data_IF_845557686817
#
_entry.id   IF_845557686817
#
_cell.length_a   1.000
_cell.length_b   1.000
_cell.length_c   1.000
_cell.angle_alpha   90.00
_cell.angle_beta   90.00
_cell.angle_gamma   90.00
#
_symmetry.space_group_name_H-M   'P 1'
#
loop_
_entity.id
_entity.type
_entity.pdbx_description
1 polymer ?
#
# COMPACT_ATOMS: atom_id res chain seq x y z
N UNK A 1 111.69 10.29 18.00
CA UNK A 1 111.60 9.95 19.08
C UNK A 1 109.77 10.88 19.34
N UNK A 2 109.04 10.45 21.06
CA UNK A 2 107.83 10.86 21.33
C UNK A 2 106.44 10.38 20.39
N UNK A 3 105.87 9.46 20.78
CA UNK A 3 104.71 9.11 21.78
C UNK A 3 103.31 9.98 21.70
N UNK A 4 102.09 9.30 22.15
CA UNK A 4 101.69 10.13 22.65
C UNK A 4 100.54 10.84 21.49
N UNK A 5 99.09 10.72 21.58
CA UNK A 5 97.81 10.49 22.49
C UNK A 5 96.45 10.14 21.63
N UNK A 6 95.53 9.42 22.38
CA UNK A 6 94.84 8.52 22.70
C UNK A 6 93.64 9.93 22.30
N UNK A 7 92.59 9.69 21.10
CA UNK A 7 91.23 10.85 21.60
C UNK A 7 90.01 9.60 21.40
N UNK A 8 89.64 9.36 22.25
CA UNK A 8 88.27 8.41 22.22
C UNK A 8 87.20 9.54 21.72
N UNK A 9 86.61 9.41 20.64
CA UNK A 9 85.22 9.84 20.24
C UNK A 9 84.01 8.91 20.42
N UNK A 10 83.28 9.17 21.70
CA UNK A 10 82.36 8.43 21.93
C UNK A 10 81.10 9.37 21.18
N UNK A 11 80.41 8.23 20.33
CA UNK A 11 79.29 8.47 19.37
C UNK A 11 77.90 8.16 20.15
N UNK A 12 77.26 9.36 20.53
CA UNK A 12 75.96 8.89 20.99
C UNK A 12 74.75 9.26 20.02
N UNK A 13 74.37 8.08 19.63
CA UNK A 13 73.09 7.30 18.37
C UNK A 13 71.65 8.55 19.11
N UNK A 14 71.15 8.90 18.70
CA UNK A 14 69.54 9.67 19.26
C UNK A 14 68.63 8.52 18.54
N UNK A 15 68.11 7.87 19.09
CA UNK A 15 66.81 6.92 18.07
C UNK A 15 66.30 7.89 18.16
N UNK A 16 65.44 8.38 17.55
CA UNK A 16 63.84 9.29 17.95
C UNK A 16 63.18 8.28 17.00
N UNK A 17 62.22 7.53 18.05
CA UNK A 17 61.37 6.58 17.84
C UNK A 17 59.91 7.58 17.25
N UNK A 18 59.39 7.64 16.13
CA UNK A 18 58.56 8.25 15.17
C UNK A 18 57.05 7.53 15.77
N UNK A 19 56.08 8.00 16.89
CA UNK A 19 54.59 6.74 17.41
C UNK A 19 53.48 7.67 15.92
N UNK A 20 53.55 6.50 14.93
CA UNK A 20 52.28 6.94 14.19
C UNK A 20 50.99 6.65 15.12
N UNK A 21 49.99 7.64 14.80
CA UNK A 21 48.50 7.21 15.50
C UNK A 21 48.03 6.19 14.47
N UNK A 22 47.77 5.20 15.26
CA UNK A 22 46.74 4.11 14.50
C UNK A 22 45.01 4.25 14.72
N UNK A 23 44.46 4.89 13.66
CA UNK A 23 43.40 5.32 14.02
C UNK A 23 42.18 3.62 13.45
N UNK A 24 42.07 3.55 14.68
CA UNK A 24 41.09 1.91 14.74
C UNK A 24 39.76 2.80 13.85
N UNK A 25 39.71 2.16 12.47
CA UNK A 25 38.40 2.55 11.66
C UNK A 25 37.24 1.39 12.43
N UNK A 26 36.45 2.38 12.99
CA UNK A 26 34.78 1.68 13.35
C UNK A 26 34.41 1.01 11.86
N UNK A 27 34.30 0.03 11.90
CA UNK A 27 32.93 -0.48 10.92
C UNK A 27 31.75 -0.36 10.94
N UNK A 28 31.13 0.22 9.99
CA UNK A 28 29.77 0.91 9.96
C UNK A 28 28.79 -0.74 11.06
N UNK A 29 27.89 -0.92 11.46
CA UNK A 29 27.12 -2.18 11.98
C UNK A 29 26.20 -2.02 11.15
N UNK A 30 25.69 -3.68 10.48
CA UNK A 30 24.86 -3.72 9.60
C UNK A 30 24.15 -3.90 10.50
N UNK A 31 22.32 -2.74 10.18
CA UNK A 31 21.54 -3.02 11.14
C UNK A 31 20.79 -4.22 10.11
N UNK A 32 20.28 -5.65 10.95
CA UNK A 32 19.51 -6.20 10.59
C UNK A 32 18.47 -5.63 9.70
N UNK A 33 17.95 -6.06 8.98
CA UNK A 33 16.65 -5.64 8.09
C UNK A 33 15.58 -6.54 8.85
N UNK A 34 14.63 -5.37 9.07
CA UNK A 34 13.35 -5.85 9.92
C UNK A 34 12.68 -7.25 8.84
N UNK A 35 12.56 -8.26 9.13
CA UNK A 35 11.06 -9.11 7.97
C UNK A 35 10.29 -8.56 8.71
N UNK A 36 9.83 -7.84 8.03
CA UNK A 36 8.19 -7.30 8.15
C UNK A 36 7.05 -8.70 8.24
N UNK A 37 6.61 -9.34 9.16
CA UNK A 37 6.03 -10.57 9.64
C UNK A 37 4.77 -9.94 8.90
N UNK A 38 4.33 -10.38 7.89
CA UNK A 38 2.60 -10.40 7.23
C UNK A 38 1.84 -11.68 7.73
N UNK A 39 1.77 -11.60 8.57
CA UNK A 39 0.66 -12.50 9.54
C UNK A 39 -0.58 -12.01 9.60
N UNK A 40 -1.99 -12.21 9.19
CA UNK A 40 -3.07 -11.18 9.45
C UNK A 40 -3.83 -12.20 9.81
N UNK A 41 -5.00 -11.78 10.79
CA UNK A 41 -5.95 -12.76 11.19
C UNK A 41 -7.18 -12.89 9.81
N UNK A 42 -6.90 -12.32 8.57
CA UNK A 42 -7.92 -11.81 7.80
C UNK A 42 -8.55 -13.36 7.29
N UNK A 43 -9.79 -13.07 6.47
CA UNK A 43 -10.57 -14.23 5.63
C UNK A 43 -10.46 -13.99 4.23
N UNK A 44 -11.32 -14.74 3.33
CA UNK A 44 -11.85 -14.15 2.44
C UNK A 44 -13.04 -14.64 2.48
N UNK A 45 -14.42 -14.35 3.58
CA UNK A 45 -15.05 -14.18 3.92
C UNK A 45 -16.08 -13.13 3.15
N UNK A 46 -17.43 -13.14 3.36
CA UNK A 46 -17.67 -11.26 2.77
C UNK A 46 -17.88 -10.91 4.10
N UNK A 47 -17.88 -9.44 3.87
CA UNK A 47 -17.71 -8.32 4.89
C UNK A 47 -18.79 -7.28 4.31
N UNK A 48 -19.72 -6.80 5.62
CA UNK A 48 -20.87 -6.08 5.05
C UNK A 48 -21.35 -4.71 6.33
N UNK A 49 -21.85 -3.91 6.05
CA UNK A 49 -22.05 -3.04 7.09
C UNK A 49 -23.27 -2.45 5.85
N UNK A 50 -24.60 -2.30 6.62
CA UNK A 50 -25.98 -1.91 6.07
C UNK A 50 -26.15 -0.68 5.64
N UNK A 51 -26.41 0.13 6.28
CA UNK A 51 -26.46 1.62 6.21
C UNK A 51 -26.20 2.15 4.83
N UNK A 52 -27.04 3.29 4.17
CA UNK A 52 -27.13 4.32 2.89
C UNK A 52 -26.06 5.24 3.61
N UNK A 53 -24.93 6.00 2.93
CA UNK A 53 -24.84 7.10 3.64
C UNK A 53 -25.12 8.45 2.30
N UNK A 54 -25.37 9.56 2.88
CA UNK A 54 -25.58 10.50 1.95
C UNK A 54 -24.75 11.32 1.49
N UNK A 55 -23.06 11.09 2.11
CA UNK A 55 -22.20 12.02 1.97
C UNK A 55 -21.31 11.34 0.66
N UNK A 56 -21.05 11.83 -0.88
CA UNK A 56 -20.71 11.60 -1.85
C UNK A 56 -19.42 10.96 -1.71
N UNK A 57 -18.76 10.09 -2.40
CA UNK A 57 -17.49 9.40 -2.97
C UNK A 57 -17.51 10.53 -3.44
N UNK A 58 -15.92 10.85 -3.39
CA UNK A 58 -14.76 12.20 -4.48
C UNK A 58 -14.11 11.54 -4.76
N UNK A 59 -13.46 10.74 -4.34
CA UNK A 59 -11.82 9.64 -4.82
C UNK A 59 -11.64 7.64 -4.59
N UNK A 60 -11.16 7.90 -5.60
CA UNK A 60 -10.57 6.44 -5.33
C UNK A 60 -9.55 6.18 -5.31
N UNK A 61 -8.39 5.78 -4.37
CA UNK A 61 -7.04 6.12 -4.64
C UNK A 61 -6.63 4.59 -4.22
N UNK A 62 -5.45 4.00 -4.69
CA UNK A 62 -4.74 2.97 -4.32
C UNK A 62 -3.54 3.33 -3.48
N UNK A 63 -2.82 2.23 -2.82
CA UNK A 63 -1.41 2.22 -2.07
C UNK A 63 -0.94 1.13 -2.33
N UNK A 64 0.30 0.74 -2.27
CA UNK A 64 1.26 -0.71 -1.85
C UNK A 64 1.61 -0.04 -0.33
N UNK A 65 1.56 -1.58 0.25
CA UNK A 65 2.03 -1.82 1.47
C UNK A 65 3.10 -3.40 1.30
N UNK A 66 4.03 -3.85 2.29
CA UNK A 66 4.75 -4.81 2.38
C UNK A 66 3.97 -5.95 2.49
N UNK A 67 3.12 -6.00 3.08
CA UNK A 67 1.64 -7.04 3.21
C UNK A 67 0.72 -6.97 2.40
N UNK A 68 0.32 -6.13 1.99
CA UNK A 68 -0.84 -5.51 1.48
C UNK A 68 -0.95 -5.05 0.42
N UNK A 69 -2.22 -4.82 -0.47
CA UNK A 69 -2.54 -3.60 -1.36
C UNK A 69 -3.26 -3.13 -1.00
N UNK A 70 -3.95 -1.83 -0.90
CA UNK A 70 -4.71 -0.97 -0.57
C UNK A 70 -5.74 -0.39 -1.28
N UNK A 71 -7.00 -0.28 -1.57
CA UNK A 71 -8.25 0.55 -2.41
C UNK A 71 -8.85 1.55 -0.94
N UNK A 72 -8.69 2.68 -1.81
CA UNK A 72 -9.51 3.52 -0.74
C UNK A 72 -10.68 4.65 -1.07
N UNK A 73 -12.05 4.49 -0.77
CA UNK A 73 -13.09 4.87 -1.31
C UNK A 73 -12.82 6.22 -0.48
N UNK A 74 -12.80 7.64 -0.65
CA UNK A 74 -12.86 8.92 0.08
C UNK A 74 -14.29 9.58 -0.06
N UNK A 75 -15.18 9.89 1.19
CA UNK A 75 -16.34 10.30 1.29
C UNK A 75 -15.99 11.93 1.53
N UNK A 76 -16.91 12.49 1.25
CA UNK A 76 -17.59 13.64 1.61
C UNK A 76 -17.72 14.06 3.06
N UNK A 77 -17.80 12.99 4.05
CA UNK A 77 -18.42 12.61 5.16
C UNK A 77 -18.45 11.68 6.02
N UNK A 78 -19.19 11.16 6.50
CA UNK A 78 -18.59 10.06 7.86
C UNK A 78 -19.39 8.88 6.73
N UNK A 79 -18.30 8.14 6.78
CA UNK A 79 -19.17 6.29 6.03
C UNK A 79 -19.70 6.17 7.08
N UNK A 80 -21.31 5.30 6.07
CA UNK A 80 -22.35 4.54 6.90
C UNK A 80 -22.43 3.39 6.43
N UNK A 81 -21.76 2.32 5.15
CA UNK A 81 -22.08 1.39 4.85
C UNK A 81 -21.12 0.62 3.54
N UNK A 82 -20.87 -0.63 3.81
CA UNK A 82 -20.32 -1.06 2.57
C UNK A 82 -20.73 -2.63 2.54
N UNK A 83 -20.25 -3.40 1.46
CA UNK A 83 -20.12 -4.68 1.07
C UNK A 83 -19.64 -5.00 0.19
N UNK A 84 -18.47 -5.60 0.28
CA UNK A 84 -17.29 -6.26 0.15
C UNK A 84 -17.66 -8.22 0.19
N UNK A 85 -17.15 -8.22 -1.26
CA UNK A 85 -17.20 -10.04 -1.29
C UNK A 85 -16.46 -10.39 -2.87
N UNK A 86 -16.14 -11.88 -2.71
CA UNK A 86 -15.34 -12.81 -3.97
C UNK A 86 -16.66 -12.98 -4.65
N UNK A 87 -17.10 -12.70 -5.80
CA UNK A 87 -18.16 -13.41 -6.84
C UNK A 87 -17.13 -13.22 -8.12
N UNK A 88 -18.12 -14.49 -8.79
CA UNK A 88 -17.90 -14.96 -10.51
C UNK A 88 -18.04 -14.29 -11.02
N UNK A 89 -18.73 -12.53 -11.17
CA UNK A 89 -19.44 -11.62 -11.78
C UNK A 89 -19.72 -10.67 -11.48
N UNK A 90 -18.88 -9.29 -11.62
CA UNK A 90 -19.28 -8.00 -11.29
C UNK A 90 -20.66 -7.42 -12.24
N UNK A 91 -21.36 -7.45 -11.98
CA UNK A 91 -22.48 -6.81 -12.68
C UNK A 91 -22.91 -5.07 -12.52
N UNK A 92 -23.13 -4.78 -13.64
CA UNK A 92 -23.86 -3.24 -13.43
C UNK A 92 -24.92 -3.01 -13.00
N UNK A 93 -24.84 -2.28 -12.11
CA UNK A 93 -26.19 -1.64 -11.34
C UNK A 93 -27.13 -1.12 -12.61
N UNK A 94 -28.62 -1.51 -12.29
CA UNK A 94 -29.59 -0.79 -12.89
C UNK A 94 -29.64 -1.50 -14.74
N UNK A 95 -28.47 -1.72 -15.23
CA UNK A 95 -28.40 -2.52 -16.42
C UNK A 95 -28.48 -4.11 -16.46
N UNK A 96 -27.79 -4.59 -15.45
CA UNK A 96 -27.27 -6.33 -15.38
C UNK A 96 -26.25 -6.74 -16.19
N UNK A 97 -25.47 -5.69 -17.23
CA UNK A 97 -24.35 -6.19 -17.61
C UNK A 97 -23.44 -6.67 -17.05
N UNK A 98 -23.18 -7.54 -17.47
CA UNK A 98 -21.37 -8.38 -16.89
C UNK A 98 -20.60 -7.24 -17.14
N UNK A 99 -19.19 -6.79 -15.88
CA UNK A 99 -18.16 -6.26 -15.84
C UNK A 99 -17.11 -7.10 -16.26
N UNK A 100 -16.21 -6.26 -17.11
CA UNK A 100 -14.37 -6.98 -17.25
C UNK A 100 -13.82 -6.71 -16.18
N UNK A 101 -13.57 -7.71 -15.44
CA UNK A 101 -12.65 -7.29 -13.81
C UNK A 101 -11.37 -8.36 -14.00
N UNK A 102 -9.95 -7.65 -14.63
CA UNK A 102 -9.14 -8.22 -14.78
C UNK A 102 -8.90 -8.45 -13.75
N UNK A 103 -8.17 -9.73 -13.23
CA UNK A 103 -7.78 -10.34 -12.18
C UNK A 103 -8.01 -12.27 -12.06
N UNK A 104 -7.04 -12.71 -11.22
CA UNK A 104 -7.00 -14.07 -10.99
C UNK A 104 -8.91 -14.45 -9.89
N UNK A 105 -9.03 -13.51 -9.08
CA UNK A 105 -10.09 -13.41 -8.60
C UNK A 105 -10.58 -12.10 -8.58
N UNK A 106 -12.41 -11.78 -8.35
CA UNK A 106 -13.00 -10.11 -8.25
C UNK A 106 -13.80 -10.21 -6.96
N UNK A 107 -13.31 -8.74 -6.39
CA UNK A 107 -13.83 -8.84 -5.46
C UNK A 107 -15.36 -7.61 -5.74
N UNK A 108 -16.54 -8.00 -5.86
CA UNK A 108 -17.37 -7.06 -5.51
C UNK A 108 -17.22 -6.11 -4.28
N UNK A 109 -17.20 -4.62 -4.67
CA UNK A 109 -17.14 -3.81 -3.97
C UNK A 109 -18.21 -2.76 -3.81
N UNK A 110 -19.34 -2.98 -3.01
CA UNK A 110 -20.35 -1.72 -2.84
C UNK A 110 -20.05 -1.37 -1.74
N UNK A 111 -19.90 0.26 -2.30
CA UNK A 111 -19.76 1.10 -1.28
C UNK A 111 -20.95 1.56 -1.03
N UNK A 112 -21.70 1.62 0.06
CA UNK A 112 -22.67 2.41 0.32
C UNK A 112 -23.31 3.79 0.57
N UNK A 113 -22.45 4.63 -0.98
CA UNK A 113 -22.57 6.24 -0.71
C UNK A 113 -22.76 6.72 -2.59
N UNK A 114 -23.46 7.94 -2.55
CA UNK A 114 -23.58 7.99 -4.06
C UNK A 114 -21.86 8.59 -4.77
N UNK A 115 -22.19 8.30 -5.84
CA UNK A 115 -21.08 9.08 -6.33
C UNK A 115 -21.36 10.21 -7.20
N UNK A 116 -22.47 11.04 -7.04
CA UNK A 116 -22.94 12.12 -7.17
C UNK A 116 -23.46 13.22 -6.16
N UNK A 117 -23.39 14.16 -6.29
CA UNK A 117 -24.35 15.58 -5.34
C UNK A 117 -25.67 15.64 -5.25
N UNK A 118 -26.17 16.44 -4.41
CA UNK A 118 -27.93 16.53 -4.68
C UNK A 118 -28.58 16.89 -5.72
N UNK A 119 -27.80 17.91 -6.76
CA UNK A 119 -28.34 18.10 -7.92
C UNK A 119 -27.75 16.78 -8.97
N UNK A 120 -26.74 16.29 -8.53
CA UNK A 120 -26.84 14.37 -9.53
C UNK A 120 -25.39 14.94 -10.58
N UNK A 121 -24.78 15.76 -9.75
CA UNK A 121 -23.23 15.91 -10.88
C UNK A 121 -22.56 15.47 -9.78
N UNK A 122 -21.66 14.33 -11.08
CA UNK A 122 -21.13 13.10 -10.57
C UNK A 122 -19.53 13.95 -9.70
N UNK A 123 -19.39 13.15 -8.73
CA UNK A 123 -18.43 14.35 -7.78
C UNK A 123 -16.77 12.94 -7.42
N UNK A 124 -16.83 12.25 -8.40
CA UNK A 124 -15.73 11.40 -8.92
C UNK A 124 -14.90 11.98 -9.78
N UNK A 125 -13.60 12.40 -10.00
CA UNK A 125 -12.92 13.12 -11.27
C UNK A 125 -11.50 12.69 -11.17
N UNK A 126 -11.49 12.36 -12.63
CA UNK A 126 -12.29 12.37 -13.97
C UNK A 126 -13.23 11.20 -13.63
N UNK A 127 -14.68 11.54 -14.34
CA UNK A 127 -16.01 11.02 -14.41
C UNK A 127 -15.63 9.86 -14.96
N UNK A 128 -15.87 8.07 -14.25
CA UNK A 128 -15.70 7.53 -15.47
C UNK A 128 -17.17 6.55 -16.05
N UNK A 129 -16.53 5.89 -17.12
CA UNK A 129 -17.71 5.15 -17.82
C UNK A 129 -17.72 3.60 -17.34
N UNK A 130 -19.16 3.19 -17.08
CA UNK A 130 -19.19 1.12 -16.55
C UNK A 130 -18.00 1.21 -16.89
N UNK A 131 -17.68 -0.34 -16.28
CA UNK A 131 -16.49 -1.04 -17.19
C UNK A 131 -15.01 0.04 -17.05
N UNK A 132 -15.15 1.33 -17.00
CA UNK A 132 -13.42 2.26 -17.02
C UNK A 132 -12.50 1.16 -16.06
N UNK A 133 -11.31 0.95 -16.30
CA UNK A 133 -10.36 1.34 -14.66
C UNK A 133 -10.39 2.45 -14.29
N UNK A 134 -10.25 2.64 -13.18
CA UNK A 134 -9.76 4.33 -12.49
C UNK A 134 -8.75 4.57 -11.48
N UNK A 135 -7.82 2.92 -11.73
CA UNK A 135 -6.41 3.13 -11.01
C UNK A 135 -4.88 2.93 -11.90
N UNK A 136 -4.29 3.07 -11.81
CA UNK A 136 -2.68 2.57 -12.58
C UNK A 136 -2.42 1.65 -11.60
N UNK A 137 -2.38 0.31 -11.11
CA UNK A 137 -1.71 -0.97 -10.76
C UNK A 137 -0.70 -1.13 -10.83
N UNK A 138 0.42 -0.48 -12.37
CA UNK A 138 1.54 -0.76 -12.50
C UNK A 138 2.61 -0.95 -11.29
N UNK A 139 2.88 -2.47 -10.88
CA UNK A 139 4.03 -2.23 -9.67
C UNK A 139 3.42 -2.84 -8.47
N UNK A 140 2.26 -3.45 -8.52
CA UNK A 140 1.04 -3.99 -8.13
C UNK A 140 1.46 -5.42 -7.51
N UNK A 141 1.56 -5.87 -6.28
CA UNK A 141 1.45 -7.20 -5.96
C UNK A 141 0.54 -8.33 -6.52
N UNK A 142 -0.73 -7.66 -5.84
CA UNK A 142 -1.84 -8.02 -5.72
C UNK A 142 -3.00 -8.07 -6.59
N UNK A 143 -3.53 -6.36 -6.52
CA UNK A 143 -4.02 -5.46 -7.09
C UNK A 143 -4.35 -5.94 -9.01
N UNK A 144 -4.68 -5.97 -9.61
CA UNK A 144 -4.76 -5.74 -10.86
C UNK A 144 -5.88 -5.06 -11.45
N UNK A 145 -7.26 -4.90 -11.42
CA UNK A 145 -7.84 -3.93 -11.36
C UNK A 145 -8.93 -2.89 -10.90
N UNK A 146 -9.11 -2.04 -10.74
CA UNK A 146 -10.32 -1.38 -10.06
C UNK A 146 -10.82 -0.86 -10.95
N UNK A 147 -12.16 -1.25 -10.81
CA UNK A 147 -12.94 -1.16 -12.27
C UNK A 147 -14.65 -0.64 -11.81
N UNK A 148 -15.03 0.57 -12.04
CA UNK A 148 -15.95 1.54 -11.93
C UNK A 148 -17.03 0.56 -12.62
N UNK A 149 -18.13 0.25 -11.79
CA UNK A 149 -19.60 -0.29 -12.25
C UNK A 149 -20.30 0.91 -12.90
N UNK A 150 -20.81 1.01 -11.26
CA UNK A 150 -22.09 2.67 -11.51
C UNK A 150 -22.59 3.26 -10.18
N UNK A 151 -23.38 4.21 -9.82
CA UNK A 151 -23.40 4.70 -8.77
C UNK A 151 -24.97 4.71 -9.30
N UNK A 152 -26.00 3.91 -7.63
CA UNK A 152 -27.48 4.12 -8.52
C UNK A 152 -28.01 3.46 -7.08
N UNK A 153 -29.13 4.57 -7.03
CA UNK A 153 -30.06 4.31 -5.12
C UNK A 153 -29.21 4.89 -4.16
N UNK A 154 -28.37 5.38 -3.98
CA UNK A 154 -27.15 5.45 -2.57
C UNK A 154 -25.87 4.55 -2.45
N UNK A 155 -25.93 3.73 -4.03
CA UNK A 155 -24.58 3.27 -3.29
C UNK A 155 -23.65 3.27 -4.99
N UNK A 156 -22.62 2.73 -4.83
CA UNK A 156 -21.77 3.11 -6.00
C UNK A 156 -20.53 1.28 -6.07
N UNK A 157 -20.82 0.79 -7.05
CA UNK A 157 -20.49 -0.80 -7.28
C UNK A 157 -19.00 -0.25 -8.00
N UNK A 158 -18.01 -1.09 -7.76
CA UNK A 158 -16.77 -1.45 -8.51
C UNK A 158 -16.12 -2.64 -8.26
N UNK A 159 -15.92 -3.14 -9.18
CA UNK A 159 -15.12 -4.20 -9.40
C UNK A 159 -13.44 -4.14 -8.85
N UNK A 160 -13.04 -5.27 -8.00
CA UNK A 160 -11.50 -5.03 -7.71
C UNK A 160 -11.20 -6.18 -8.31
N UNK A 161 -10.08 -6.33 -9.07
CA UNK A 161 -9.79 -7.31 -9.70
C UNK A 161 -8.32 -7.72 -9.04
N UNK A 162 -7.92 -9.00 -8.26
CA UNK A 162 -7.03 -9.29 -7.88
C UNK A 162 -6.17 -10.53 -7.90
N UNK A 163 -5.06 -10.82 -8.28
CA UNK A 163 -3.90 -11.78 -8.23
C UNK A 163 -4.82 -13.43 -8.02
N UNK A 164 -5.18 -13.57 -7.11
CA UNK A 164 -5.90 -14.54 -6.91
C UNK A 164 -6.68 -14.95 -5.76
N UNK A 165 -7.54 -15.55 -5.02
CA UNK A 165 -8.48 -15.37 -3.85
C UNK A 165 -7.59 -15.76 -2.64
N UNK A 166 -7.72 -13.82 -1.95
CA UNK A 166 -6.58 -13.51 -0.80
C UNK A 166 -7.25 -13.70 0.14
N UNK A 167 -6.99 -13.29 1.88
CA UNK A 167 -7.34 -12.32 2.89
C UNK A 167 -7.42 -11.05 2.03
N UNK A 168 -8.99 -10.55 3.15
CA UNK A 168 -9.09 -9.33 2.73
C UNK A 168 -9.83 -8.47 4.06
N UNK A 169 -9.52 -7.34 4.54
CA UNK A 169 -10.35 -6.76 5.52
C UNK A 169 -10.76 -5.90 4.76
N UNK A 170 -11.34 -5.05 5.26
CA UNK A 170 -12.44 -4.13 5.44
C UNK A 170 -12.19 -2.82 6.64
N UNK A 171 -12.15 -1.96 6.29
CA UNK A 171 -11.59 -0.66 7.70
C UNK A 171 -12.48 0.75 7.35
N UNK A 172 -13.25 1.29 8.18
CA UNK A 172 -13.56 2.77 8.29
C UNK A 172 -12.24 3.84 8.85
N UNK A 173 -11.59 4.78 8.18
CA UNK A 173 -10.26 5.07 8.59
C UNK A 173 -10.42 6.97 8.76
N UNK A 174 -10.76 7.67 10.12
CA UNK A 174 -11.09 8.73 10.14
C UNK A 174 -12.36 9.09 9.56
N UNK A 175 -13.21 8.37 9.93
CA UNK A 175 -14.45 8.37 9.85
C UNK A 175 -14.92 8.36 8.54
N UNK A 176 -14.38 9.05 7.11
CA UNK A 176 -14.80 9.26 5.96
C UNK A 176 -14.14 8.51 4.61
N UNK A 177 -13.24 7.31 4.89
CA UNK A 177 -13.04 6.45 4.27
C UNK A 177 -12.97 4.89 3.79
N UNK A 178 -13.83 4.29 3.39
CA UNK A 178 -13.44 2.76 3.36
C UNK A 178 -12.65 2.65 2.72
N UNK A 179 -12.06 1.29 3.31
CA UNK A 179 -10.58 0.90 3.05
C UNK A 179 -10.60 -0.15 2.66
N UNK A 180 -10.45 -1.51 1.73
CA UNK A 180 -9.95 -2.30 1.59
C UNK A 180 -8.70 -2.92 1.63
N UNK A 181 -8.03 -3.45 2.26
CA UNK A 181 -6.71 -3.97 2.59
C UNK A 181 -6.52 -5.65 1.58
N UNK A 182 -6.16 -5.89 1.04
CA UNK A 182 -5.70 -7.10 0.54
C UNK A 182 -4.60 -7.56 0.40
N UNK A 183 -4.41 -8.88 1.54
CA UNK A 183 -3.19 -9.09 1.79
C UNK A 183 -2.15 -9.95 0.47
N UNK A 184 -1.20 -9.94 0.38
CA UNK A 184 -0.40 -10.86 -1.09
C UNK A 184 0.27 -11.87 -0.48
N UNK A 185 -0.30 -12.53 0.46
CA UNK A 185 -0.88 -14.18 1.18
C UNK A 185 -1.35 -14.52 1.82
N UNK A 186 -1.53 -15.81 2.30
CA UNK A 186 -2.24 -16.34 3.06
C UNK A 186 -1.14 -16.62 4.80
N UNK A 187 -1.51 -16.47 5.48
CA UNK A 187 -0.86 -16.63 6.98
C UNK A 187 -0.64 -18.14 7.32
#
# INVERSE_FOLDING_TARGET
>A
MSRTLRRLLTVVLALTAVALPVVAATAPRAVPAATTSCATPWGSTSEWVEPLGAAPLTAVRTGRHDCFDRVVFDLAGPAAGYRVEYVDQVFQDGSGAVLTVPGGARLLVNVNHPAYDDAGNPTVVPVPAAGQEVADLSGYRTLRSVVYGSSFEGATTFGVGVRARLPFRVSVVEGSRVVVDVAHRWS
#
